data_IF_351159087539
#
_entry.id   IF_351159087539
#
_cell.length_a   1.000
_cell.length_b   1.000
_cell.length_c   1.000
_cell.angle_alpha   90.00
_cell.angle_beta   90.00
_cell.angle_gamma   90.00
#
_symmetry.space_group_name_H-M   'P 1'
#
loop_
_entity.id
_entity.type
_entity.pdbx_description
1 polymer ?
#
# COMPACT_ATOMS: atom_id res chain seq x y z
N UNK A 1 9.22 2.77 -17.31
CA UNK A 1 7.95 3.73 -17.04
C UNK A 1 7.92 3.85 -15.91
N UNK A 2 8.03 4.61 -15.16
CA UNK A 2 7.69 5.45 -13.41
C UNK A 2 5.95 5.88 -13.95
N UNK A 3 5.37 5.07 -13.28
CA UNK A 3 3.70 5.67 -13.35
C UNK A 3 3.79 6.60 -11.88
N UNK A 4 3.63 8.11 -12.41
CA UNK A 4 3.66 8.79 -11.28
C UNK A 4 2.56 8.91 -10.53
N UNK A 5 2.30 8.92 -8.99
CA UNK A 5 1.30 8.96 -7.91
C UNK A 5 0.72 9.76 -7.90
N UNK A 6 0.15 10.43 -9.07
CA UNK A 6 -1.02 11.67 -8.76
C UNK A 6 -2.07 11.26 -9.65
N UNK A 7 -2.95 10.26 -9.25
CA UNK A 7 -3.37 9.75 -9.88
C UNK A 7 -4.90 10.02 -9.19
N UNK A 8 -4.70 10.13 -7.25
CA UNK A 8 -5.40 10.48 -6.32
C UNK A 8 -6.18 11.57 -6.32
N UNK A 9 -5.63 12.71 -6.65
CA UNK A 9 -6.18 13.91 -6.52
C UNK A 9 -7.59 14.32 -7.23
N UNK A 10 -8.22 13.40 -8.39
CA UNK A 10 -9.09 13.94 -9.03
C UNK A 10 -10.35 12.77 -7.85
N UNK A 11 -9.81 11.79 -7.50
CA UNK A 11 -11.38 11.32 -7.07
C UNK A 11 -11.77 12.38 -5.54
N UNK A 12 -10.50 12.83 -4.41
CA UNK A 12 -10.50 13.82 -3.35
C UNK A 12 -11.53 14.99 -3.32
N UNK A 13 -11.50 14.97 -4.91
CA UNK A 13 -12.84 16.59 -5.16
C UNK A 13 -14.05 16.09 -4.38
N UNK A 14 -14.18 15.29 -5.51
CA UNK A 14 -15.42 14.79 -5.91
C UNK A 14 -16.26 13.55 -4.37
N UNK A 15 -15.28 13.15 -3.64
CA UNK A 15 -15.60 12.60 -2.68
C UNK A 15 -15.87 13.62 -1.64
N UNK A 16 -15.20 14.75 -1.52
CA UNK A 16 -15.20 15.57 -0.43
C UNK A 16 -17.05 16.52 -0.80
N UNK A 17 -17.08 16.70 -2.00
CA UNK A 17 -18.54 17.35 -2.06
C UNK A 17 -19.61 16.34 -2.28
N UNK A 18 -19.49 14.87 -2.25
CA UNK A 18 -20.57 14.60 -1.79
C UNK A 18 -20.99 14.60 -0.37
N UNK A 19 -19.99 14.58 0.73
CA UNK A 19 -20.46 14.61 1.79
C UNK A 19 -21.34 16.00 2.28
N UNK A 20 -21.38 16.79 1.21
CA UNK A 20 -21.56 18.43 1.33
C UNK A 20 -23.37 18.03 1.51
N UNK A 21 -24.14 17.58 0.69
CA UNK A 21 -25.41 17.60 -0.15
C UNK A 21 -26.54 17.21 1.51
N UNK A 22 -25.91 16.40 2.27
CA UNK A 22 -27.18 15.68 3.28
C UNK A 22 -26.82 16.34 4.73
N UNK A 23 -26.02 16.76 5.17
CA UNK A 23 -25.63 17.03 6.70
C UNK A 23 -26.04 18.30 6.49
N UNK A 24 -26.94 18.79 7.80
CA UNK A 24 -27.41 19.75 8.19
C UNK A 24 -26.64 20.98 9.46
N UNK A 25 -26.03 20.09 10.43
CA UNK A 25 -24.77 20.41 11.27
C UNK A 25 -23.16 20.68 10.58
N UNK A 26 -23.17 22.17 10.62
CA UNK A 26 -22.11 22.62 10.25
C UNK A 26 -20.70 22.03 10.73
N UNK A 27 -21.01 21.96 12.16
CA UNK A 27 -19.76 21.16 13.11
C UNK A 27 -19.18 20.04 12.54
N UNK A 28 -20.54 18.78 12.48
CA UNK A 28 -20.56 17.54 12.15
C UNK A 28 -20.34 17.36 10.82
N UNK A 29 -20.26 18.23 9.64
CA UNK A 29 -19.86 18.40 8.42
C UNK A 29 -18.36 18.29 8.46
N UNK A 30 -18.00 19.53 8.91
CA UNK A 30 -16.68 19.93 9.68
C UNK A 30 -15.68 18.30 10.00
N UNK A 31 -16.31 18.00 10.86
CA UNK A 31 -15.52 16.88 11.63
C UNK A 31 -15.40 15.72 10.32
N UNK A 32 -16.73 15.51 9.38
CA UNK A 32 -17.09 14.13 8.67
C UNK A 32 -16.04 14.24 7.46
N UNK A 33 -15.76 15.70 7.10
CA UNK A 33 -15.04 16.74 5.65
C UNK A 33 -13.31 16.15 5.92
N UNK A 34 -12.83 16.54 7.23
CA UNK A 34 -11.45 16.74 8.17
C UNK A 34 -11.35 15.08 8.41
N UNK A 35 -12.23 14.32 8.48
CA UNK A 35 -11.85 12.64 8.58
C UNK A 35 -11.70 12.03 7.98
N UNK A 36 -12.26 12.30 5.93
CA UNK A 36 -12.42 11.79 4.98
C UNK A 36 -11.06 12.07 4.34
N UNK A 37 -10.82 13.42 4.52
CA UNK A 37 -9.66 14.11 4.19
C UNK A 37 -8.14 13.32 4.88
N UNK A 38 -8.06 13.39 6.24
CA UNK A 38 -7.16 12.74 7.19
C UNK A 38 -7.10 10.94 6.61
N UNK A 39 -8.13 10.19 6.57
CA UNK A 39 -8.31 8.90 6.07
C UNK A 39 -7.18 8.93 4.70
N UNK A 40 -8.04 9.60 3.47
CA UNK A 40 -6.89 9.36 2.21
C UNK A 40 -5.32 9.72 2.68
N UNK A 41 -5.15 10.85 2.86
CA UNK A 41 -3.77 10.99 3.84
C UNK A 41 -2.89 10.02 4.68
N UNK A 42 -3.76 9.46 5.44
CA UNK A 42 -3.06 8.26 5.98
C UNK A 42 -3.04 6.79 5.24
N UNK A 43 -3.84 6.50 4.23
CA UNK A 43 -3.76 5.55 3.65
C UNK A 43 -2.73 5.62 2.14
N UNK A 44 -2.51 6.88 1.95
CA UNK A 44 -1.62 7.42 0.78
C UNK A 44 -0.04 7.20 1.52
N UNK A 45 -0.13 7.57 2.38
CA UNK A 45 1.09 7.82 2.95
C UNK A 45 1.59 6.57 3.67
N UNK A 46 1.11 5.71 3.92
CA UNK A 46 1.54 4.25 4.69
C UNK A 46 1.57 3.32 2.81
N UNK A 47 1.04 3.48 1.63
CA UNK A 47 1.15 3.12 0.36
C UNK A 47 2.63 3.37 -0.09
N UNK A 48 3.03 4.54 0.13
CA UNK A 48 4.59 5.82 0.17
C UNK A 48 5.48 4.79 0.53
N UNK A 49 5.34 4.77 2.25
CA UNK A 49 6.38 3.87 2.61
C UNK A 49 6.77 2.41 2.56
N UNK A 50 5.55 1.78 1.79
CA UNK A 50 5.62 0.73 1.56
C UNK A 50 6.24 0.66 0.14
N UNK A 51 5.82 1.29 -1.31
CA UNK A 51 6.91 1.32 -2.21
C UNK A 51 7.88 1.96 -2.74
N UNK A 52 7.97 2.68 -1.52
CA UNK A 52 9.80 3.30 -1.09
C UNK A 52 10.67 1.87 -0.76
N UNK A 53 9.96 1.16 0.06
CA UNK A 53 10.42 -0.14 0.37
C UNK A 53 10.68 -1.11 -0.57
N UNK A 54 9.56 -1.21 -1.23
CA UNK A 54 9.76 -2.35 -2.37
C UNK A 54 10.63 -1.77 -3.47
N UNK A 55 11.09 -0.76 -3.75
CA UNK A 55 12.38 -0.08 -4.68
C UNK A 55 13.39 -0.46 -4.28
N UNK A 56 13.54 -0.72 -2.97
CA UNK A 56 14.97 -1.04 -2.44
C UNK A 56 15.06 -2.82 -2.27
N UNK A 57 14.30 -3.13 -2.26
CA UNK A 57 14.38 -4.59 -2.39
C UNK A 57 14.36 -5.05 -3.77
N UNK A 58 13.66 -4.48 -4.20
CA UNK A 58 13.57 -4.71 -6.26
C UNK A 58 15.38 -4.27 -7.00
N UNK A 59 15.69 -3.19 -6.08
CA UNK A 59 16.86 -2.68 -6.91
C UNK A 59 17.98 -3.85 -6.04
N UNK A 60 17.59 -4.26 -5.14
CA UNK A 60 18.86 -5.64 -4.42
C UNK A 60 19.06 -7.16 -5.38
N UNK A 61 17.64 -6.83 -6.04
CA UNK A 61 17.23 -8.14 -6.64
C UNK A 61 17.85 -8.06 -8.45
N UNK A 62 17.55 -7.33 -8.79
CA UNK A 62 18.05 -6.78 -9.70
C UNK A 62 19.81 -6.50 -10.00
N UNK A 63 20.78 -5.96 -9.19
CA UNK A 63 22.16 -5.99 -9.11
C UNK A 63 22.98 -7.48 -9.42
N UNK A 64 22.07 -8.64 -8.68
CA UNK A 64 22.54 -9.80 -8.74
C UNK A 64 21.54 -10.59 -9.43
N UNK A 65 20.74 -10.61 -10.75
CA UNK A 65 20.16 -11.56 -11.48
C UNK A 65 20.93 -12.19 -12.69
N UNK A 66 22.30 -11.47 -12.89
CA UNK A 66 23.04 -11.91 -13.98
C UNK A 66 24.61 -12.46 -13.07
N UNK A 67 24.64 -12.56 -12.20
CA UNK A 67 25.99 -13.03 -11.50
C UNK A 67 25.86 -14.58 -11.07
N UNK A 68 24.57 -14.91 -11.49
CA UNK A 68 25.29 -16.61 -11.06
C UNK A 68 24.45 -17.67 -11.97
N UNK A 69 25.36 -19.03 -12.02
CA UNK A 69 24.63 -19.82 -13.39
C UNK A 69 24.60 -21.04 -12.01
N UNK A 70 23.76 -20.96 -11.08
CA UNK A 70 23.62 -21.67 -9.85
C UNK A 70 22.14 -21.81 -10.36
N UNK A 71 21.33 -22.77 -10.52
CA UNK A 71 19.65 -22.85 -10.91
C UNK A 71 18.98 -22.39 -9.63
N UNK A 72 19.62 -23.25 -8.60
CA UNK A 72 19.07 -22.91 -6.81
C UNK A 72 18.92 -21.65 -6.91
N UNK A 73 19.86 -20.80 -6.77
CA UNK A 73 19.76 -19.19 -6.88
C UNK A 73 18.99 -18.43 -7.51
N UNK A 74 18.71 -19.13 -9.19
CA UNK A 74 18.08 -18.05 -9.88
C UNK A 74 16.23 -18.68 -9.81
N UNK A 75 15.74 -19.74 -9.47
CA UNK A 75 14.79 -19.72 -8.70
C UNK A 75 14.97 -19.02 -7.50
N UNK A 76 15.61 -18.74 -6.78
CA UNK A 76 14.97 -17.89 -5.56
C UNK A 76 15.06 -16.46 -5.63
N UNK A 77 15.69 -15.85 -6.71
CA UNK A 77 16.03 -14.60 -7.71
C UNK A 77 14.25 -14.22 -8.66
N UNK A 78 13.87 -15.48 -8.87
CA UNK A 78 12.45 -15.53 -9.47
C UNK A 78 11.48 -15.50 -8.57
N UNK A 79 11.33 -15.85 -7.84
CA UNK A 79 10.45 -16.07 -6.46
C UNK A 79 10.34 -14.70 -5.85
N UNK A 80 11.88 -14.29 -5.64
CA UNK A 80 11.84 -12.77 -4.94
C UNK A 80 10.99 -11.69 -5.91
N UNK A 81 11.26 -11.50 -6.95
CA UNK A 81 10.62 -10.67 -7.92
C UNK A 81 9.09 -10.89 -8.29
N UNK A 82 8.42 -12.05 -8.01
CA UNK A 82 7.39 -12.35 -8.38
C UNK A 82 6.67 -11.51 -6.70
N UNK A 83 6.75 -11.85 -5.78
CA UNK A 83 6.68 -11.65 -4.60
C UNK A 83 6.70 -10.33 -4.43
N UNK A 84 7.63 -9.13 -4.72
CA UNK A 84 8.10 -7.50 -4.99
C UNK A 84 6.71 -7.55 -6.21
N UNK A 85 6.18 -8.09 -7.37
CA UNK A 85 5.57 -7.79 -8.24
C UNK A 85 4.14 -7.71 -7.50
N UNK A 86 3.86 -8.84 -6.66
CA UNK A 86 2.40 -8.98 -6.03
C UNK A 86 2.29 -8.03 -5.18
N UNK A 87 3.42 -7.72 -4.37
CA UNK A 87 3.44 -6.74 -3.22
C UNK A 87 3.11 -5.44 -4.01
N UNK A 88 3.59 -5.00 -5.40
CA UNK A 88 3.41 -3.84 -5.60
C UNK A 88 2.31 -3.51 -6.31
N UNK A 89 1.40 -4.65 -7.16
CA UNK A 89 -0.08 -4.60 -7.01
C UNK A 89 -0.78 -4.69 -6.14
N UNK A 90 -0.87 -4.97 -4.40
CA UNK A 90 -1.26 -4.82 -3.83
C UNK A 90 -1.31 -2.91 -3.37
N UNK A 91 -0.05 -2.72 -3.08
CA UNK A 91 0.19 -1.11 -2.53
C UNK A 91 -0.94 -0.51 -3.49
N UNK A 92 -0.89 -1.26 -5.24
CA UNK A 92 -1.33 0.03 -6.13
C UNK A 92 -2.79 -0.31 -6.01
N UNK A 93 -3.97 -1.65 -5.70
CA UNK A 93 -4.86 -1.64 -5.15
C UNK A 93 -5.46 -0.98 -4.39
N UNK A 94 -4.48 -0.80 -3.29
CA UNK A 94 -4.72 -0.66 -2.01
C UNK A 94 -4.74 0.97 -1.80
N UNK A 95 -3.48 1.46 -3.05
CA UNK A 95 -4.10 3.29 -2.86
C UNK A 95 -4.92 4.00 -3.86
N UNK A 96 -5.78 3.15 -4.41
CA UNK A 96 -6.57 3.83 -5.55
C UNK A 96 -8.08 3.41 -4.53
N UNK A 97 -8.01 2.98 -3.21
CA UNK A 97 -9.03 2.88 -2.64
C UNK A 97 -9.60 4.24 -2.00
N UNK A 98 -11.09 4.38 -1.86
CA UNK A 98 -10.94 5.30 -0.87
C UNK A 98 -12.40 5.30 0.54
N UNK A 99 -11.81 5.70 1.50
CA UNK A 99 -12.26 5.46 2.57
C UNK A 99 -13.53 6.85 3.17
N UNK A 100 -14.65 6.55 2.39
CA UNK A 100 -15.28 7.91 2.21
C UNK A 100 -16.73 7.48 3.33
N UNK A 101 -16.97 8.29 4.52
CA UNK A 101 -18.23 8.08 5.08
C UNK A 101 -18.89 9.16 4.10
N UNK A 102 -19.87 8.13 3.40
CA UNK A 102 -21.21 9.12 2.73
C UNK A 102 -22.44 9.38 3.50
N UNK A 103 -23.17 9.87 3.59
CA UNK A 103 -24.58 9.70 4.31
C UNK A 103 -24.53 9.84 5.38
N UNK A 104 -23.92 10.57 6.92
CA UNK A 104 -24.03 9.83 8.21
C UNK A 104 -24.94 11.53 8.48
N UNK A 105 -26.91 10.86 8.73
CA UNK A 105 -27.35 11.67 9.82
C UNK A 105 -26.35 11.34 11.03
N UNK A 106 -27.11 12.62 12.25
CA UNK A 106 -26.51 12.80 13.04
C UNK A 106 -26.23 11.78 14.12
N UNK A 107 -27.28 11.20 14.11
CA UNK A 107 -27.14 9.59 14.86
C UNK A 107 -26.36 8.40 14.40
N UNK A 108 -25.97 8.27 13.20
CA UNK A 108 -24.69 7.32 12.76
C UNK A 108 -23.57 7.27 12.69
N UNK A 109 -22.93 9.00 12.45
CA UNK A 109 -22.03 9.18 11.59
C UNK A 109 -20.68 8.73 12.72
N UNK A 110 -20.84 8.89 13.79
CA UNK A 110 -19.74 8.19 14.75
C UNK A 110 -19.36 6.65 14.71
N UNK A 111 -20.71 6.05 14.69
CA UNK A 111 -20.28 4.57 14.62
C UNK A 111 -19.72 4.25 12.92
N UNK A 112 -20.29 5.03 12.16
CA UNK A 112 -19.57 4.83 10.52
C UNK A 112 -18.44 4.96 10.27
N UNK A 113 -18.02 6.41 11.11
CA UNK A 113 -16.59 6.74 11.12
C UNK A 113 -15.14 5.20 11.47
N UNK A 114 -15.90 4.89 12.46
CA UNK A 114 -15.09 4.06 13.39
C UNK A 114 -14.99 2.72 12.52
N UNK A 115 -16.14 1.80 11.67
CA UNK A 115 -16.16 0.73 10.79
C UNK A 115 -15.20 1.46 9.59
N UNK A 116 -15.31 2.94 9.01
CA UNK A 116 -14.45 2.95 8.24
C UNK A 116 -12.66 3.14 8.81
N UNK A 117 -12.35 3.36 9.82
CA UNK A 117 -11.02 3.52 10.05
C UNK A 117 -10.33 1.93 10.42
N UNK A 118 -11.48 1.26 11.06
CA UNK A 118 -11.07 0.01 11.25
C UNK A 118 -11.02 -0.70 9.62
N UNK A 119 -11.81 -0.50 8.89
CA UNK A 119 -11.38 -0.97 7.58
C UNK A 119 -10.32 -0.82 6.94
N UNK A 120 -10.26 0.48 6.78
CA UNK A 120 -8.49 1.10 6.27
C UNK A 120 -7.61 0.27 7.33
N UNK A 121 -7.15 0.30 8.46
CA UNK A 121 -6.52 -0.04 9.19
C UNK A 121 -6.22 -1.66 8.86
N UNK A 122 -7.12 -2.44 8.48
CA UNK A 122 -7.11 -3.85 8.29
C UNK A 122 -6.52 -3.98 6.79
N UNK A 123 -7.09 -3.59 6.01
CA UNK A 123 -6.33 -3.31 4.42
C UNK A 123 -5.28 -2.77 4.30
N UNK A 124 -4.88 -1.99 5.37
CA UNK A 124 -3.40 -1.13 5.29
C UNK A 124 -2.41 -2.70 5.64
N UNK A 125 -2.91 -3.96 6.68
CA UNK A 125 -2.21 -4.85 7.15
C UNK A 125 -2.15 -6.05 6.84
N UNK A 126 -3.08 -5.96 5.69
CA UNK A 126 -3.06 -6.64 4.66
C UNK A 126 -1.71 -6.56 3.76
N UNK A 127 -1.93 -5.30 3.12
CA UNK A 127 -0.67 -5.02 1.95
C UNK A 127 0.75 -5.08 3.10
N UNK A 128 0.74 -4.72 4.30
CA UNK A 128 2.01 -4.77 5.13
C UNK A 128 2.23 -6.42 4.90
N UNK A 129 1.61 -7.22 5.41
CA UNK A 129 2.03 -8.52 5.50
C UNK A 129 2.82 -8.80 3.83
N UNK A 130 2.24 -8.75 2.66
CA UNK A 130 2.70 -8.63 1.81
C UNK A 130 3.83 -8.07 1.48
N UNK A 131 4.02 -7.45 1.85
CA UNK A 131 5.38 -6.62 1.90
C UNK A 131 6.60 -7.08 3.13
N UNK A 132 5.96 -7.80 3.95
CA UNK A 132 6.44 -8.89 4.71
C UNK A 132 7.18 -9.68 3.92
N UNK A 133 6.48 -10.64 3.21
CA UNK A 133 6.40 -11.78 2.43
C UNK A 133 7.59 -11.23 1.37
N UNK A 134 7.67 -10.11 0.43
CA UNK A 134 8.47 -9.67 -0.25
C UNK A 134 9.43 -9.78 -0.04
N UNK A 135 10.37 -9.36 0.92
CA UNK A 135 11.28 -8.76 1.90
C UNK A 135 11.82 -10.05 2.47
N UNK A 136 11.06 -11.35 2.91
CA UNK A 136 11.13 -12.30 3.39
C UNK A 136 11.87 -12.79 2.35
N UNK A 137 11.14 -13.29 1.46
CA UNK A 137 11.90 -13.73 -0.06
C UNK A 137 12.91 -13.44 -0.81
N UNK A 138 13.28 -12.01 -0.82
CA UNK A 138 14.46 -11.06 -1.52
C UNK A 138 15.32 -11.46 -0.27
N UNK A 139 15.35 -11.31 0.82
CA UNK A 139 16.59 -11.93 1.85
C UNK A 139 16.90 -13.62 1.57
N UNK A 140 15.83 -14.21 1.43
CA UNK A 140 16.21 -15.52 1.05
C UNK A 140 16.86 -15.81 -0.09
N UNK A 141 16.99 -15.04 -1.42
CA UNK A 141 17.35 -15.05 -2.45
C UNK A 141 18.29 -14.51 -2.38
N UNK A 142 19.06 -13.47 -1.39
CA UNK A 142 20.28 -12.74 -1.29
C UNK A 142 21.20 -13.78 -0.16
N UNK A 143 20.58 -14.66 0.60
CA UNK A 143 21.42 -15.50 1.57
C UNK A 143 21.79 -16.23 0.55
N UNK A 144 20.80 -17.17 -0.28
CA UNK A 144 21.40 -18.66 -1.65
C UNK A 144 22.47 -17.83 -2.09
N UNK A 145 22.44 -16.69 -2.95
CA UNK A 145 23.34 -16.09 -3.66
C UNK A 145 25.15 -16.06 -3.45
N UNK A 146 25.00 -15.19 -1.90
CA UNK A 146 26.18 -15.51 -0.52
C UNK A 146 26.36 -16.66 -0.48
N UNK A 147 25.89 -17.71 -0.41
CA UNK A 147 25.79 -19.24 0.27
C UNK A 147 27.11 -19.71 -1.47
N UNK A 148 26.31 -19.59 -2.49
CA UNK A 148 26.51 -19.96 -4.25
C UNK A 148 28.18 -19.29 -4.10
N UNK A 149 28.38 -17.91 -3.66
CA UNK A 149 29.99 -17.44 -3.74
C UNK A 149 30.97 -17.50 -2.46
N UNK A 150 30.32 -17.75 -1.26
CA UNK A 150 31.13 -18.27 -0.61
C UNK A 150 31.50 -19.91 -0.19
N UNK A 151 31.31 -20.44 -0.99
CA UNK A 151 31.65 -22.04 -1.24
C UNK A 151 32.78 -22.48 -2.00
N UNK A 152 33.32 -21.34 -2.74
CA UNK A 152 34.90 -21.48 -2.92
C UNK A 152 35.64 -21.98 -2.62
#
# INVERSE_FOLDING_TARGET
MIMPVVAGAVGERAAVKAVNQNMRDEKKKSVVVRFNLRMTEMNQKAMRVFGERLEKMRKAVDRVSDATSDQAVREAIIEARAAIAQAQEAINTQADKVYVVDTATDATAGYLVRGRIAAMKRDILEVRKTVIEARHTTVEAMKALAASRGGS
#
